data_IF_152133047676
#
_entry.id   IF_152133047676
#
_cell.length_a   1.000
_cell.length_b   1.000
_cell.length_c   1.000
_cell.angle_alpha   90.00
_cell.angle_beta   90.00
_cell.angle_gamma   90.00
#
_symmetry.space_group_name_H-M   'P 1'
#
loop_
_entity.id
_entity.type
_entity.pdbx_description
1 polymer ?
#
# COMPACT_ATOMS: atom_id res chain seq x y z
N UNK A 1 -9.01 -5.35 -12.88
CA UNK A 1 -8.76 -4.18 -11.57
C UNK A 1 -10.52 -3.38 -11.91
N UNK A 2 -10.34 -2.54 -10.84
CA UNK A 2 -11.60 -2.19 -10.39
C UNK A 2 -11.05 -0.74 -10.71
N UNK A 3 -11.69 0.41 -11.11
CA UNK A 3 -11.57 1.48 -11.71
C UNK A 3 -12.86 2.62 -10.88
N UNK A 4 -11.79 3.46 -10.50
CA UNK A 4 -12.38 4.73 -9.40
C UNK A 4 -12.31 5.98 -10.41
N UNK A 5 -13.51 6.81 -10.47
CA UNK A 5 -13.23 8.04 -10.79
C UNK A 5 -13.39 9.23 -9.72
N UNK A 6 -12.64 10.79 -9.28
CA UNK A 6 -12.56 11.23 -8.18
C UNK A 6 -12.10 12.63 -8.80
N UNK A 7 -13.09 13.50 -8.33
CA UNK A 7 -12.97 15.28 -8.61
C UNK A 7 -11.95 15.50 -7.76
N UNK A 8 -10.72 16.26 -8.26
CA UNK A 8 -9.52 16.39 -7.46
C UNK A 8 -9.15 17.51 -7.81
N UNK A 9 -9.41 18.90 -7.40
CA UNK A 9 -9.08 20.33 -7.79
C UNK A 9 -9.34 20.80 -9.26
N UNK A 10 -10.99 20.31 -9.57
CA UNK A 10 -11.24 20.39 -11.20
C UNK A 10 -10.53 19.49 -11.86
N UNK A 11 -9.94 18.21 -11.86
CA UNK A 11 -9.15 17.89 -12.42
C UNK A 11 -9.87 16.13 -12.18
N UNK A 12 -10.09 15.32 -13.14
CA UNK A 12 -10.58 13.87 -13.18
C UNK A 12 -9.63 13.10 -12.78
N UNK A 13 -8.98 12.61 -11.31
CA UNK A 13 -8.48 11.47 -10.76
C UNK A 13 -9.06 9.55 -11.86
N UNK A 14 -8.56 9.28 -12.09
CA UNK A 14 -8.57 7.94 -12.36
C UNK A 14 -7.69 7.49 -11.57
N UNK A 15 -8.46 6.14 -10.28
CA UNK A 15 -7.47 5.29 -9.01
C UNK A 15 -7.70 3.86 -9.86
N UNK A 16 -7.07 3.04 -10.16
CA UNK A 16 -7.17 1.75 -10.48
C UNK A 16 -7.10 0.95 -9.35
N UNK A 17 -7.84 0.23 -8.83
CA UNK A 17 -7.17 -0.83 -7.85
C UNK A 17 -7.27 -2.72 -8.49
N UNK A 18 -6.19 -3.22 -7.97
CA UNK A 18 -6.09 -4.52 -7.94
C UNK A 18 -6.55 -5.33 -6.39
N UNK A 19 -6.85 -6.16 -6.24
CA UNK A 19 -6.85 -7.10 -5.02
C UNK A 19 -6.13 -8.31 -4.94
N UNK A 20 -5.00 -8.35 -4.09
CA UNK A 20 -3.93 -9.72 -3.42
C UNK A 20 -4.92 -10.56 -3.11
N UNK A 21 -5.55 -11.72 -3.89
CA UNK A 21 -6.40 -12.37 -3.19
C UNK A 21 -6.34 -13.35 -2.08
N UNK A 22 -4.88 -13.63 -1.73
CA UNK A 22 -4.97 -14.42 -0.51
C UNK A 22 -5.41 -13.92 0.88
N UNK A 23 -5.21 -12.50 0.86
CA UNK A 23 -5.62 -11.58 2.19
C UNK A 23 -6.27 -10.19 1.93
N UNK A 24 -6.61 -10.37 0.55
CA UNK A 24 -7.48 -9.52 0.07
C UNK A 24 -7.19 -7.94 0.27
N UNK A 25 -5.57 -7.37 0.24
CA UNK A 25 -5.04 -6.57 0.51
C UNK A 25 -5.11 -5.28 -0.81
N UNK A 26 -5.27 -4.53 -1.35
CA UNK A 26 -5.11 -3.30 -1.98
C UNK A 26 -3.73 -2.94 -2.72
N UNK A 27 -3.77 -3.03 -3.97
CA UNK A 27 -3.11 -2.42 -4.80
C UNK A 27 -3.21 -1.34 -5.60
N UNK A 28 -3.59 0.14 -5.05
CA UNK A 28 -4.02 0.90 -5.66
C UNK A 28 -2.48 1.85 -7.26
N UNK A 29 -3.22 2.76 -8.02
CA UNK A 29 -2.44 3.08 -9.57
C UNK A 29 -3.19 4.02 -10.08
N UNK A 30 -2.38 5.44 -9.87
CA UNK A 30 -2.61 6.70 -11.07
C UNK A 30 -1.77 6.58 -11.95
N UNK A 31 -2.59 6.94 -12.95
CA UNK A 31 -1.88 7.52 -14.09
C UNK A 31 -1.68 9.02 -13.80
N UNK A 32 -0.17 9.74 -14.40
CA UNK A 32 -0.65 10.99 -14.63
C UNK A 32 1.02 11.26 -15.85
N UNK A 33 0.80 11.95 -16.71
CA UNK A 33 0.53 12.24 -18.00
C UNK A 33 1.59 10.85 -18.30
N UNK A 34 2.38 10.54 -18.62
CA UNK A 34 3.59 9.14 -18.75
C UNK A 34 4.49 8.88 -18.17
N UNK A 35 3.70 8.48 -16.19
CA UNK A 35 3.97 8.47 -15.32
C UNK A 35 3.05 8.20 -14.14
N UNK A 36 3.15 6.54 -13.57
CA UNK A 36 2.36 5.94 -12.88
C UNK A 36 3.05 5.90 -11.47
N UNK A 37 1.76 6.10 -10.58
CA UNK A 37 2.30 5.98 -8.97
C UNK A 37 1.70 4.91 -8.82
N UNK A 38 1.84 3.51 -8.14
CA UNK A 38 1.81 2.22 -7.82
C UNK A 38 2.18 2.05 -6.04
N UNK A 39 0.88 2.15 -5.50
CA UNK A 39 0.52 1.67 -3.70
C UNK A 39 0.58 0.26 -3.61
N UNK A 40 1.60 -0.03 -3.14
CA UNK A 40 1.43 -1.49 -2.60
C UNK A 40 0.91 -2.67 -3.98
N UNK A 41 2.48 -2.86 -4.40
CA UNK A 41 1.89 -3.99 -5.69
C UNK A 41 1.68 -4.99 -4.96
N UNK A 42 0.95 -5.72 -5.78
CA UNK A 42 0.72 -7.73 -6.00
C UNK A 42 0.90 -7.48 -7.35
N UNK A 43 1.09 -8.77 -8.24
CA UNK A 43 1.15 -9.28 -9.22
C UNK A 43 -0.18 -9.06 -10.13
N UNK A 44 -0.21 -8.78 -11.12
CA UNK A 44 -1.50 -8.47 -11.63
C UNK A 44 -0.92 -7.98 -13.57
N UNK A 45 -1.09 -8.54 -14.31
CA UNK A 45 -0.73 -8.92 -15.26
C UNK A 45 -1.44 -7.18 -16.37
N UNK A 46 -2.45 -7.27 -16.13
CA UNK A 46 -3.31 -6.52 -16.31
C UNK A 46 -2.93 -4.68 -16.27
N UNK A 47 -2.36 -4.97 -15.39
CA UNK A 47 -1.73 -3.11 -14.69
C UNK A 47 -0.34 -3.53 -16.00
N UNK A 48 0.35 -3.93 -16.71
CA UNK A 48 1.28 -3.83 -17.65
C UNK A 48 0.32 -3.20 -18.95
N UNK A 49 -0.70 -4.22 -19.53
CA UNK A 49 -1.86 -3.88 -20.21
C UNK A 49 -1.99 -2.09 -19.92
N UNK A 50 -2.49 -1.97 -19.07
CA UNK A 50 -2.91 0.00 -18.55
C UNK A 50 -1.61 0.51 -18.74
N UNK A 51 -0.19 0.04 -18.39
CA UNK A 51 1.07 0.98 -18.82
C UNK A 51 0.84 1.26 -20.29
N UNK A 52 0.87 -0.13 -21.40
CA UNK A 52 1.37 -0.10 -22.49
C UNK A 52 0.02 0.53 -23.34
N UNK A 53 -1.00 0.59 -23.07
CA UNK A 53 -2.24 1.46 -23.69
C UNK A 53 -2.13 3.13 -22.92
N UNK A 54 -1.69 3.24 -21.98
CA UNK A 54 -1.30 4.66 -21.40
C UNK A 54 -0.19 5.57 -21.62
N UNK A 55 0.78 4.70 -22.53
CA UNK A 55 2.11 4.72 -23.17
C UNK A 55 3.16 5.13 -21.49
N UNK A 56 2.89 4.41 -20.20
CA UNK A 56 3.63 4.98 -19.18
C UNK A 56 5.12 4.30 -19.25
N UNK A 57 5.96 5.69 -19.21
CA UNK A 57 7.41 5.25 -19.27
C UNK A 57 8.00 5.00 -18.11
N UNK A 58 7.54 5.69 -16.75
CA UNK A 58 8.16 5.63 -15.51
C UNK A 58 6.97 5.37 -14.69
N UNK A 59 7.39 4.08 -13.53
CA UNK A 59 6.65 3.46 -12.87
C UNK A 59 7.05 3.76 -11.77
N UNK A 60 6.41 4.31 -10.62
CA UNK A 60 6.78 5.00 -9.23
C UNK A 60 6.43 3.87 -8.30
N UNK A 61 7.03 2.68 -7.30
CA UNK A 61 6.48 2.20 -6.57
C UNK A 61 6.22 3.06 -5.02
N UNK A 62 5.38 3.00 -4.18
CA UNK A 62 5.07 4.04 -3.38
C UNK A 62 4.32 2.88 -1.96
N UNK A 63 5.23 2.25 -1.27
CA UNK A 63 5.26 1.64 -0.42
C UNK A 63 4.41 1.90 0.78
N UNK A 64 2.95 1.77 1.26
CA UNK A 64 3.06 2.26 2.64
C UNK A 64 3.53 1.82 4.04
N UNK A 65 3.73 0.06 3.86
CA UNK A 65 4.47 -0.57 4.84
C UNK A 65 5.38 -1.58 4.38
N UNK A 66 5.99 -2.69 5.22
CA UNK A 66 6.91 -3.91 4.93
C UNK A 66 5.88 -4.87 5.26
N UNK A 67 4.80 -5.18 4.73
CA UNK A 67 4.16 -6.22 5.30
C UNK A 67 4.27 -7.02 3.93
N UNK A 68 4.12 -8.25 4.15
CA UNK A 68 4.23 -9.20 2.42
C UNK A 68 3.23 -8.89 1.77
N UNK A 69 2.27 -8.77 1.74
CA UNK A 69 0.73 -9.03 1.06
C UNK A 69 0.60 -7.63 0.35
N UNK A 70 1.93 -6.83 1.12
CA UNK A 70 1.66 -5.16 0.37
C UNK A 70 3.15 -4.68 -0.18
N UNK A 71 3.82 -5.76 -0.89
CA UNK A 71 5.26 -5.69 -1.11
C UNK A 71 5.22 -6.96 -2.23
N UNK A 72 4.58 -8.08 -2.42
CA UNK A 72 4.53 -8.76 -3.37
C UNK A 72 4.39 -8.67 -4.60
N UNK A 73 4.32 -7.88 -5.42
CA UNK A 73 4.65 -8.01 -6.76
C UNK A 73 5.84 -6.78 -6.38
N UNK A 74 6.47 -6.57 -5.68
CA UNK A 74 7.59 -4.97 -6.47
C UNK A 74 8.65 -5.66 -6.53
N UNK A 75 9.27 -6.91 -6.71
CA UNK A 75 9.91 -7.30 -7.64
C UNK A 75 9.61 -7.82 -8.65
N UNK A 76 8.71 -8.23 -9.06
CA UNK A 76 7.94 -8.26 -10.42
C UNK A 76 7.81 -7.41 -11.15
N UNK A 77 7.33 -6.06 -10.49
CA UNK A 77 6.96 -4.88 -10.99
C UNK A 77 8.43 -4.35 -11.40
N UNK A 78 9.58 -4.58 -10.56
CA UNK A 78 10.67 -3.90 -10.94
C UNK A 78 11.44 -4.65 -12.07
N UNK A 79 11.18 -5.75 -12.30
CA UNK A 79 11.65 -6.05 -13.32
C UNK A 79 10.92 -5.93 -14.87
N UNK A 80 9.59 -6.16 -14.75
CA UNK A 80 8.69 -5.58 -15.69
C UNK A 80 9.14 -4.26 -16.74
N UNK A 81 9.10 -3.28 -15.60
CA UNK A 81 9.37 -1.78 -15.87
C UNK A 81 10.15 -0.83 -15.43
N UNK A 82 10.91 -1.42 -14.39
CA UNK A 82 12.40 -0.97 -14.17
C UNK A 82 11.64 0.82 -13.04
N UNK A 83 10.89 0.03 -12.41
CA UNK A 83 9.80 0.63 -11.15
C UNK A 83 11.17 1.42 -9.99
N UNK A 84 10.25 2.18 -9.74
CA UNK A 84 11.52 3.67 -8.48
C UNK A 84 10.85 2.76 -7.49
N UNK A 85 11.80 2.39 -6.17
CA UNK A 85 11.00 2.26 -4.91
C UNK A 85 11.14 3.36 -4.15
N UNK A 86 9.96 4.01 -3.73
CA UNK A 86 10.10 5.18 -2.24
C UNK A 86 9.24 4.61 -1.61
N UNK A 87 9.91 4.77 0.24
CA UNK A 87 9.13 4.44 0.88
C UNK A 87 9.67 5.11 2.58
N UNK A 88 9.40 4.87 3.43
CA UNK A 88 9.27 5.48 4.97
C UNK A 88 10.80 4.43 5.27
N UNK A 89 11.57 5.32 6.07
CA UNK A 89 13.03 4.55 5.84
C UNK A 89 13.27 3.36 6.93
N UNK A 90 12.27 3.03 7.93
CA UNK A 90 12.18 2.34 8.82
C UNK A 90 11.79 0.82 8.20
N UNK A 91 10.69 1.32 7.13
CA UNK A 91 10.12 0.17 5.90
C UNK A 91 11.36 -0.23 5.07
N UNK A 92 12.23 0.71 4.79
CA UNK A 92 13.48 0.36 3.92
C UNK A 92 14.35 -0.49 4.36
N UNK A 93 14.15 -0.64 5.75
CA UNK A 93 15.29 -1.24 6.30
C UNK A 93 14.47 -2.60 7.09
N UNK A 94 13.36 -2.80 7.07
CA UNK A 94 12.81 -4.04 7.39
C UNK A 94 13.11 -5.07 5.75
N UNK A 95 12.81 -3.94 4.94
CA UNK A 95 12.77 -4.84 3.24
C UNK A 95 13.97 -5.16 3.23
N UNK A 96 15.41 -5.13 3.59
CA UNK A 96 16.27 -6.02 3.43
C UNK A 96 16.76 -6.86 4.49
N UNK A 97 15.75 -7.36 5.26
CA UNK A 97 16.05 -8.69 6.11
C UNK A 97 14.88 -9.63 5.28
N UNK A 98 14.95 -10.43 4.85
CA UNK A 98 14.13 -11.53 3.79
C UNK A 98 12.93 -12.23 4.61
N UNK A 99 13.14 -12.37 6.12
CA UNK A 99 11.73 -12.57 7.60
C UNK A 99 11.60 -11.64 7.98
N UNK A 100 11.61 -10.33 7.91
CA UNK A 100 10.87 -9.60 8.51
C UNK A 100 9.20 -8.85 7.42
N UNK A 101 9.36 -8.68 6.67
CA UNK A 101 7.85 -9.16 5.85
C UNK A 101 6.95 -9.85 6.30
N UNK A 102 7.29 -10.63 6.99
CA UNK A 102 6.33 -11.57 7.79
C UNK A 102 5.43 -12.74 6.91
N UNK A 103 5.56 -12.96 6.12
CA UNK A 103 4.53 -14.05 4.65
C UNK A 103 4.67 -14.88 5.44
N UNK A 104 5.08 -15.34 6.94
CA UNK A 104 4.10 -16.57 7.65
C UNK A 104 2.77 -16.12 8.29
N UNK A 105 2.29 -14.89 8.15
CA UNK A 105 1.02 -14.47 8.37
C UNK A 105 -0.04 -14.75 7.52
N UNK A 106 0.17 -14.71 6.20
CA UNK A 106 -0.30 -14.60 4.87
C UNK A 106 -0.60 -16.16 4.94
N UNK A 107 0.09 -16.96 5.38
CA UNK A 107 0.64 -18.37 5.63
C UNK A 107 -0.33 -19.25 6.13
N UNK A 108 -0.82 -18.61 7.31
CA UNK A 108 -1.36 -18.96 8.72
C UNK A 108 -3.13 -18.35 8.02
N UNK A 109 -3.58 -17.58 7.17
CA UNK A 109 -4.65 -17.55 7.08
C UNK A 109 -4.78 -18.09 6.07
N UNK A 110 -4.27 -18.34 4.93
CA UNK A 110 -4.54 -19.23 4.08
C UNK A 110 -4.56 -20.53 4.44
N UNK A 111 -4.00 -21.20 5.62
CA UNK A 111 -4.07 -22.45 6.26
C UNK A 111 -5.46 -22.97 6.85
N UNK A 112 -5.89 -21.00 7.66
CA UNK A 112 -6.95 -21.22 7.82
C UNK A 112 -8.26 -21.23 7.50
N UNK A 113 -8.14 -20.75 6.26
CA UNK A 113 -9.10 -20.59 5.12
C UNK A 113 -9.31 -21.98 4.80
N UNK A 114 -8.37 -23.05 4.15
CA UNK A 114 -8.11 -24.15 3.07
C UNK A 114 -8.69 -25.06 4.51
N UNK A 115 -8.80 -24.97 5.65
CA UNK A 115 -9.33 -25.95 6.92
C UNK A 115 -10.88 -25.85 6.87
N UNK A 116 -11.34 -24.88 6.54
CA UNK A 116 -12.97 -24.08 6.56
C UNK A 116 -13.72 -24.51 5.28
N UNK A 117 -12.50 -24.69 3.95
CA UNK A 117 -13.73 -25.37 2.98
C UNK A 117 -12.55 -26.04 1.80
N UNK A 118 -11.83 -26.76 2.33
CA UNK A 118 -10.92 -27.77 1.88
C UNK A 118 -9.85 -27.17 0.48
N UNK A 119 -9.83 -26.46 0.55
CA UNK A 119 -8.72 -25.54 -0.24
C UNK A 119 -7.31 -25.78 -0.20
N UNK A 120 -6.26 -25.15 -1.06
CA UNK A 120 -5.02 -25.96 -1.10
C UNK A 120 -4.10 -24.75 -1.50
N UNK A 121 -4.61 -23.23 -1.09
CA UNK A 121 -4.11 -21.99 -0.80
C UNK A 121 -2.71 -21.81 -0.29
N UNK A 122 -2.86 -22.65 1.09
CA UNK A 122 -1.35 -22.58 1.77
C UNK A 122 -0.39 -23.35 0.93
N UNK A 123 -0.19 -24.50 0.52
CA UNK A 123 0.56 -25.85 -0.16
C UNK A 123 1.19 -24.63 -1.50
N UNK A 124 0.19 -24.26 -1.77
CA UNK A 124 0.33 -23.62 -3.24
C UNK A 124 1.38 -22.28 -2.36
N UNK A 125 0.61 -21.67 -1.71
CA UNK A 125 2.08 -20.40 -1.08
C UNK A 125 3.35 -20.85 -1.06
N UNK A 126 3.01 -21.78 0.20
CA UNK A 126 4.33 -22.52 0.19
C UNK A 126 5.40 -22.92 -0.74
N UNK A 127 4.86 -23.54 -2.08
CA UNK A 127 5.57 -24.01 -3.14
C UNK A 127 6.30 -22.67 -3.83
N UNK A 128 5.32 -21.79 -3.70
CA UNK A 128 5.80 -20.37 -4.97
C UNK A 128 6.09 -19.34 -4.24
N UNK A 129 6.73 -19.40 -2.87
CA UNK A 129 7.09 -18.16 -2.04
C UNK A 129 8.44 -18.57 -1.57
N UNK A 130 9.27 -17.88 -1.82
CA UNK A 130 10.78 -17.15 -1.87
C UNK A 130 10.78 -16.02 -0.41
N UNK A 131 11.60 -16.58 0.44
CA UNK A 131 12.50 -14.99 1.10
C UNK A 131 13.01 -14.02 -0.38
N UNK A 132 12.91 -13.15 -0.21
CA UNK A 132 13.65 -11.88 -0.89
C UNK A 132 13.74 -10.85 -0.09
N UNK A 133 14.65 -10.02 -0.13
CA UNK A 133 14.96 -8.69 -0.23
C UNK A 133 14.40 -7.82 -1.22
N UNK A 134 14.12 -6.24 -0.23
CA UNK A 134 13.68 -4.98 -1.47
C UNK A 134 14.81 -4.28 -0.97
N UNK A 135 15.41 -3.55 -2.11
CA UNK A 135 16.45 -2.12 -2.18
C UNK A 135 15.40 -0.90 -2.28
N UNK A 136 15.38 0.03 -1.93
CA UNK A 136 14.79 0.72 -1.60
C UNK A 136 15.53 2.26 -2.34
N UNK A 137 14.69 2.32 -3.59
CA UNK A 137 15.69 3.48 -4.48
C UNK A 137 15.76 5.20 -3.57
N UNK A 138 14.82 5.52 -2.81
CA UNK A 138 14.86 7.23 -1.85
C UNK A 138 13.92 6.33 -0.99
N UNK A 139 14.21 7.33 0.29
CA UNK A 139 13.80 6.77 1.60
C UNK A 139 13.34 8.00 2.28
N UNK A 140 12.28 8.63 2.96
CA UNK A 140 11.85 9.69 3.65
C UNK A 140 12.28 9.51 5.23
N UNK A 141 12.37 9.95 6.17
CA UNK A 141 12.24 9.84 7.61
C UNK A 141 10.77 10.45 7.96
N UNK A 142 10.44 11.51 7.83
CA UNK A 142 9.17 11.93 8.70
C UNK A 142 8.26 12.39 7.84
N UNK A 143 8.40 13.17 6.74
CA UNK A 143 7.41 13.89 6.05
C UNK A 143 8.43 13.97 4.42
N UNK A 144 7.82 14.16 3.56
CA UNK A 144 8.73 14.36 1.82
C UNK A 144 7.56 14.49 0.92
N UNK A 145 8.02 16.54 0.62
CA UNK A 145 6.40 16.07 -0.48
C UNK A 145 7.21 16.15 -1.76
N UNK A 146 6.67 15.44 -3.04
CA UNK A 146 7.10 14.91 -3.79
C UNK A 146 6.25 15.02 -4.95
N UNK A 147 6.33 14.66 -6.50
CA UNK A 147 5.49 15.00 -7.09
C UNK A 147 6.09 13.75 -8.46
N UNK A 148 4.74 13.29 -9.11
CA UNK A 148 4.63 12.08 -10.07
C UNK A 148 3.74 12.54 -11.25
N UNK A 149 4.47 13.14 -12.17
CA UNK A 149 3.93 13.58 -13.76
C UNK A 149 3.40 15.28 -13.12
N UNK A 150 1.97 15.53 -12.99
CA UNK A 150 1.16 16.52 -12.67
C UNK A 150 0.60 16.21 -11.39
N UNK A 151 0.81 15.22 -10.89
CA UNK A 151 0.51 14.95 -9.05
C UNK A 151 1.36 15.12 -8.09
N UNK A 152 0.81 16.01 -7.20
CA UNK A 152 1.69 16.28 -5.84
C UNK A 152 1.08 15.58 -4.92
N UNK A 153 2.23 14.72 -4.32
CA UNK A 153 1.84 14.15 -2.76
C UNK A 153 3.21 15.08 -1.69
N UNK A 154 2.05 14.87 -0.46
CA UNK A 154 2.73 14.61 0.40
C UNK A 154 2.81 12.84 1.71
N UNK A 155 4.26 12.54 1.58
CA UNK A 155 4.33 10.82 2.24
C UNK A 155 4.71 11.44 3.79
N UNK A 156 4.41 11.27 4.98
CA UNK A 156 4.02 11.33 6.31
C UNK A 156 4.08 9.65 6.76
N UNK A 157 5.58 9.48 7.61
CA UNK A 157 5.72 8.60 8.89
C UNK A 157 4.31 8.54 9.42
N UNK A 158 3.65 7.96 9.81
CA UNK A 158 2.32 6.84 10.40
C UNK A 158 2.73 5.76 11.13
N UNK A 159 3.82 5.78 11.94
CA UNK A 159 4.28 4.53 12.75
C UNK A 159 3.44 4.35 13.69
N UNK A 160 2.54 2.87 13.80
CA UNK A 160 2.06 2.31 14.68
C UNK A 160 1.59 0.32 14.85
N UNK A 161 1.00 0.52 12.96
CA UNK A 161 0.67 -0.52 12.69
C UNK A 161 2.43 -1.39 12.35
N UNK A 162 3.10 -0.68 11.31
CA UNK A 162 4.69 -1.18 11.82
C UNK A 162 5.39 -0.09 11.69
N UNK A 163 6.53 -0.50 12.16
CA UNK A 163 7.68 1.05 12.41
C UNK A 163 7.59 2.01 11.42
N UNK A 164 7.91 0.98 9.84
CA UNK A 164 8.00 2.28 8.83
C UNK A 164 6.68 2.12 7.97
N UNK A 165 5.17 2.23 8.57
CA UNK A 165 3.72 2.67 8.43
C UNK A 165 3.97 4.30 7.44
N UNK A 166 3.49 4.42 6.62
CA UNK A 166 3.40 5.82 5.70
C UNK A 166 1.96 5.86 5.24
N UNK A 167 1.54 6.96 5.23
CA UNK A 167 0.07 7.76 4.65
C UNK A 167 0.69 8.75 3.34
N UNK A 168 0.36 8.42 2.29
CA UNK A 168 0.36 9.61 0.69
C UNK A 168 -0.52 10.26 0.52
N UNK A 169 -0.67 11.26 0.99
CA UNK A 169 -1.64 12.61 0.72
C UNK A 169 -1.30 13.15 -0.51
N UNK A 170 -2.45 12.98 -1.61
CA UNK A 170 -2.47 13.28 -3.15
C UNK A 170 -3.76 14.62 -2.72
N UNK A 171 -2.77 16.13 -2.88
CA UNK A 171 -3.91 17.49 -2.68
C UNK A 171 -4.23 18.11 -1.54
N UNK A 172 -4.29 16.91 -0.85
CA UNK A 172 -5.06 17.41 0.64
C UNK A 172 -6.19 16.73 0.22
N UNK A 173 -6.52 15.65 -0.65
CA UNK A 173 -8.08 15.23 -0.94
C UNK A 173 -8.43 13.64 -0.86
N UNK A 174 -7.23 12.94 -1.36
CA UNK A 174 -6.83 11.45 -1.07
C UNK A 174 -5.42 10.75 -0.15
N UNK A 175 -6.02 10.04 0.85
CA UNK A 175 -4.92 9.35 1.52
C UNK A 175 -4.55 8.22 1.25
N UNK A 176 -3.65 7.32 0.55
CA UNK A 176 -2.98 6.19 0.77
C UNK A 176 -2.94 5.63 2.01
N UNK A 177 -3.67 4.89 2.71
CA UNK A 177 -3.10 4.82 4.73
C UNK A 177 -2.53 3.51 4.58
N UNK A 178 -2.25 2.51 3.45
CA UNK A 178 -2.52 1.20 3.93
C UNK A 178 -3.03 0.76 5.32
N UNK A 179 -2.52 0.18 5.91
CA UNK A 179 -3.14 -0.36 7.41
C UNK A 179 -3.37 0.08 8.47
N UNK A 180 -2.74 1.41 8.33
CA UNK A 180 -2.90 2.68 8.84
C UNK A 180 -4.20 3.10 9.50
N UNK A 181 -5.06 3.39 8.56
CA UNK A 181 -6.32 3.17 9.12
C UNK A 181 -7.11 2.65 7.89
N UNK A 182 -8.46 1.61 8.63
CA UNK A 182 -10.08 0.77 7.79
C UNK A 182 -11.06 1.47 7.97
N UNK A 183 -11.86 0.77 7.23
CA UNK A 183 -12.72 1.86 7.25
C UNK A 183 -13.87 1.04 9.19
N UNK A 184 -14.05 -0.39 8.64
CA UNK A 184 -14.91 -0.80 9.86
C UNK A 184 -13.33 -1.61 10.72
N UNK A 185 -12.69 -1.88 10.11
CA UNK A 185 -11.44 -2.87 11.38
C UNK A 185 -10.74 -1.95 12.20
N UNK A 186 -10.71 -2.52 13.55
CA UNK A 186 -9.40 -1.52 14.16
C UNK A 186 -8.06 -1.86 13.47
N UNK A 187 -6.80 -1.07 13.45
CA UNK A 187 -5.84 -1.52 12.90
C UNK A 187 -5.56 -2.39 14.43
N UNK A 188 -4.61 -3.57 13.27
CA UNK A 188 -3.47 -4.32 13.98
C UNK A 188 -1.83 -3.50 14.73
N UNK A 189 -2.43 -3.49 15.77
CA UNK A 189 -0.79 -2.80 16.34
C UNK A 189 -0.06 -3.98 17.11
N UNK A 190 -0.41 -5.45 17.11
CA UNK A 190 0.20 -6.19 17.95
C UNK A 190 0.82 -7.18 16.86
N UNK A 191 1.24 -7.07 15.62
CA UNK A 191 2.11 -7.51 15.12
C UNK A 191 3.96 -7.21 15.26
N UNK A 192 4.63 -8.27 14.68
CA UNK A 192 6.24 -7.75 15.03
C UNK A 192 6.37 -6.53 14.24
N UNK A 193 6.48 -5.55 15.24
CA UNK A 193 7.16 -4.13 14.74
C UNK A 193 5.58 -3.14 14.83
N UNK A 194 4.67 -3.54 15.06
CA UNK A 194 3.85 -2.85 15.77
C UNK A 194 3.96 -2.06 17.23
N UNK A 195 2.94 -0.99 17.62
CA UNK A 195 3.19 -0.23 18.80
C UNK A 195 2.24 0.57 18.96
N UNK A 196 1.13 0.61 19.64
CA UNK A 196 0.56 1.16 20.24
C UNK A 196 0.44 2.56 20.76
N UNK A 197 1.31 2.65 21.43
CA UNK A 197 2.14 4.55 21.85
C UNK A 197 2.45 5.11 20.19
N UNK A 198 3.08 4.12 19.45
CA UNK A 198 3.85 5.28 18.12
C UNK A 198 2.46 5.80 17.78
N UNK A 199 1.35 4.33 17.18
CA UNK A 199 -0.02 4.90 16.63
C UNK A 199 -0.85 5.78 17.60
N UNK A 200 -0.94 6.20 18.61
CA UNK A 200 -1.50 7.15 19.88
C UNK A 200 -0.81 8.48 19.35
N UNK A 201 0.55 8.45 19.56
CA UNK A 201 0.96 9.62 19.36
C UNK A 201 1.59 10.57 18.21
N UNK A 202 1.50 9.36 16.93
CA UNK A 202 1.75 10.21 15.27
C UNK A 202 0.87 9.84 14.14
N UNK A 203 0.72 8.52 14.77
CA UNK A 203 -0.45 8.35 13.29
C UNK A 203 -2.01 8.57 14.01
N UNK A 204 -2.22 8.81 14.75
CA UNK A 204 -3.78 8.96 14.94
C UNK A 204 -3.91 10.39 15.08
N UNK A 205 -3.41 11.71 15.82
CA UNK A 205 -3.04 12.64 15.56
C UNK A 205 -2.84 13.15 13.80
N UNK A 206 -2.33 12.60 12.90
CA UNK A 206 -2.44 13.18 11.63
C UNK A 206 -3.56 12.73 10.97
N UNK A 207 -4.12 11.32 10.90
CA UNK A 207 -5.31 11.37 10.87
C UNK A 207 -6.49 11.58 11.00
N UNK A 208 -6.50 12.21 12.47
CA UNK A 208 -7.52 13.50 13.00
C UNK A 208 -7.08 14.46 12.19
N UNK A 209 -6.46 15.09 11.91
CA UNK A 209 -6.22 16.44 11.49
C UNK A 209 -6.59 16.71 9.60
N UNK A 210 -6.51 15.09 9.39
CA UNK A 210 -7.20 15.44 7.74
C UNK A 210 -8.49 16.05 7.92
N UNK A 211 -8.68 16.54 6.47
CA UNK A 211 -10.49 17.05 6.34
C UNK A 211 -11.33 15.94 6.44
N UNK A 212 -12.50 15.86 6.39
CA UNK A 212 -13.38 14.76 7.14
C UNK A 212 -14.32 14.26 5.80
N UNK A 213 -13.67 15.08 4.67
CA UNK A 213 -14.11 14.80 2.73
C UNK A 213 -13.02 14.19 2.08
N UNK A 214 -11.78 13.87 3.10
CA UNK A 214 -10.82 13.29 2.74
C UNK A 214 -10.82 12.19 2.23
N UNK A 215 -10.90 11.32 0.92
CA UNK A 215 -11.23 10.29 0.47
C UNK A 215 -9.74 9.28 0.82
N UNK A 216 -10.27 8.27 1.48
CA UNK A 216 -8.89 7.18 2.00
C UNK A 216 -9.16 5.97 1.24
N UNK A 217 -7.78 5.36 0.75
CA UNK A 217 -7.59 4.16 0.06
C UNK A 217 -7.17 3.26 1.13
N UNK A 218 -7.52 2.23 1.30
CA UNK A 218 -6.93 1.84 2.32
C UNK A 218 -6.30 0.28 2.03
N UNK A 219 -5.17 -0.17 2.85
CA UNK A 219 -4.75 -1.75 2.56
C UNK A 219 -5.89 -2.27 2.25
N UNK A 220 -6.92 -2.67 3.04
CA UNK A 220 -7.51 -3.56 2.77
C UNK A 220 -9.24 -3.00 2.96
N UNK A 221 -9.90 -3.75 2.05
CA UNK A 221 -11.37 -3.33 1.87
C UNK A 221 -11.15 -2.10 1.13
N UNK A 222 -13.13 -1.57 1.06
CA UNK A 222 -13.06 -0.69 -0.06
C UNK A 222 -12.71 1.08 0.29
N UNK A 223 -12.53 1.68 -0.56
CA UNK A 223 -12.11 2.96 -0.72
C UNK A 223 -13.15 3.85 0.00
N UNK A 224 -13.14 4.47 0.91
CA UNK A 224 -14.45 5.33 1.81
C UNK A 224 -13.77 6.86 1.48
N UNK A 225 -15.04 7.74 2.85
CA UNK A 225 -15.03 9.21 3.06
C UNK A 225 -14.26 8.90 4.40
N UNK A 226 -13.41 9.44 4.82
CA UNK A 226 -12.93 10.30 6.09
C UNK A 226 -13.95 9.99 7.10
N UNK A 227 -15.34 10.49 7.29
CA UNK A 227 -16.11 10.88 8.31
C UNK A 227 -16.82 9.58 7.95
N UNK A 228 -16.98 8.77 7.53
CA UNK A 228 -17.59 7.68 7.14
C UNK A 228 -17.22 6.64 8.37
N UNK A 229 -16.07 6.68 9.23
CA UNK A 229 -15.19 5.58 9.84
C UNK A 229 -15.30 6.24 11.40
N UNK A 230 -15.36 4.94 12.18
CA UNK A 230 -15.55 5.18 13.79
C UNK A 230 -14.43 5.27 13.85
N UNK A 231 -12.73 4.82 13.67
CA UNK A 231 -11.68 4.65 14.08
C UNK A 231 -10.68 5.48 14.33
N UNK A 232 -11.29 6.61 13.78
CA UNK A 232 -10.49 7.94 14.55
C UNK A 232 -11.21 8.47 15.49
#
# INVERSE_FOLDING_TARGET
MDQFSYSIDDKNVLVYRSVYAPVKSNMFTILSGNEAAVFDPNIDENLLLLFKENRIEKVHILLTHGHYDHISGVEWLKEETGAYVFCQEMCARRLMNPKRPLARLVAMVLHDEDQKDGGHRYDDFKKSYHPFTIKADKTFEKEEVFSIGNLRFNAISTPGHSEGSACYLLVGKMAFTGDTLLQNDPVILKFPGGNANDYKKYALPYLQSLPKDTIIMPGHGDPFILKDTKNI
#
